data_IF_493257788818
#
_entry.id   IF_493257788818
#
_cell.length_a   1.000
_cell.length_b   1.000
_cell.length_c   1.000
_cell.angle_alpha   90.00
_cell.angle_beta   90.00
_cell.angle_gamma   90.00
#
_symmetry.space_group_name_H-M   'P 1'
#
loop_
_entity.id
_entity.type
_entity.pdbx_description
1 polymer ?
#
# COMPACT_ATOMS: atom_id res chain seq x y z
N UNK A 1 -23.48 -4.94 -0.97
CA UNK A 1 -24.45 -6.12 -1.45
C UNK A 1 -25.46 -4.84 -2.55
N UNK A 2 -24.95 -4.99 -3.96
CA UNK A 2 -26.29 -4.52 -5.00
C UNK A 2 -26.05 -5.53 -5.87
N UNK A 3 -27.46 -4.62 -7.00
CA UNK A 3 -27.57 -5.75 -7.81
C UNK A 3 -26.41 -6.02 -9.29
N UNK A 4 -26.48 -7.52 -9.76
CA UNK A 4 -25.44 -7.75 -10.53
C UNK A 4 -25.64 -7.13 -11.80
N UNK A 5 -24.71 -7.17 -12.82
CA UNK A 5 -23.48 -7.43 -12.57
C UNK A 5 -23.06 -6.56 -12.07
N UNK A 6 -21.69 -5.98 -10.98
CA UNK A 6 -20.78 -5.17 -10.61
C UNK A 6 -19.75 -5.44 -11.66
N UNK A 7 -19.29 -4.54 -11.62
CA UNK A 7 -17.53 -3.98 -12.42
C UNK A 7 -17.10 -3.00 -11.51
N UNK A 8 -15.95 -3.72 -10.87
CA UNK A 8 -15.22 -2.63 -10.05
C UNK A 8 -13.84 -2.17 -10.80
N UNK A 9 -13.60 -1.02 -10.58
CA UNK A 9 -12.04 -0.46 -11.30
C UNK A 9 -11.35 0.74 -10.27
N UNK A 10 -10.53 0.64 -10.47
CA UNK A 10 -9.34 1.46 -9.38
C UNK A 10 -8.66 2.15 -9.78
N UNK A 11 -9.09 3.40 -9.47
CA UNK A 11 -8.47 5.04 -9.58
C UNK A 11 -7.31 5.64 -8.81
N UNK A 12 -6.61 6.15 -9.18
CA UNK A 12 -5.11 6.58 -8.06
C UNK A 12 -5.78 8.52 -8.29
N UNK A 13 -5.88 9.05 -7.25
CA UNK A 13 -6.08 10.74 -6.86
C UNK A 13 -7.69 11.00 -7.52
N UNK A 14 -8.23 9.93 -7.66
CA UNK A 14 -9.95 9.62 -7.84
C UNK A 14 -9.98 9.84 -9.44
N UNK A 15 -9.18 9.82 -10.46
CA UNK A 15 -9.24 10.76 -11.78
C UNK A 15 -8.40 9.10 -12.44
N UNK A 16 -7.34 9.49 -12.03
CA UNK A 16 -6.25 8.41 -12.80
C UNK A 16 -6.85 7.02 -12.94
N UNK A 17 -7.78 5.74 -13.94
CA UNK A 17 -7.97 4.62 -14.34
C UNK A 17 -6.36 4.03 -13.88
N UNK A 18 -6.33 2.88 -13.38
CA UNK A 18 -5.55 2.23 -13.04
C UNK A 18 -5.51 0.43 -14.14
N UNK A 19 -4.86 -0.15 -14.34
CA UNK A 19 -4.52 -0.74 -15.12
C UNK A 19 -3.55 -1.44 -15.50
N UNK A 20 -3.10 -3.18 -15.42
CA UNK A 20 -1.85 -3.60 -15.96
C UNK A 20 -1.25 -2.83 -17.59
N UNK A 21 -1.97 -2.79 -18.15
CA UNK A 21 -1.52 -1.89 -19.07
C UNK A 21 -0.98 -0.67 -18.86
N UNK A 22 -1.37 0.60 -17.83
CA UNK A 22 -0.72 1.49 -17.61
C UNK A 22 0.46 1.15 -16.78
N UNK A 23 0.73 0.07 -16.06
CA UNK A 23 1.50 -0.18 -14.99
C UNK A 23 1.81 -1.65 -14.71
N UNK A 24 2.94 -1.96 -15.32
CA UNK A 24 3.17 -3.64 -15.01
C UNK A 24 3.36 -4.46 -13.93
N UNK A 25 3.20 -3.17 -12.83
CA UNK A 25 3.47 -3.64 -10.94
C UNK A 25 2.18 -3.89 -10.69
N UNK A 26 1.06 -3.93 -11.13
CA UNK A 26 0.06 -3.76 -10.80
C UNK A 26 -0.93 -5.28 -11.40
N UNK A 27 -1.54 -5.67 -10.46
CA UNK A 27 -2.20 -6.99 -10.73
C UNK A 27 -3.80 -6.99 -9.55
N UNK A 28 -5.33 -7.61 -10.52
CA UNK A 28 -6.30 -6.76 -10.40
C UNK A 28 -6.99 -8.45 -10.70
N UNK A 29 -7.89 -8.42 -9.59
CA UNK A 29 -8.48 -9.65 -8.99
C UNK A 29 -10.20 -9.20 -8.78
N UNK A 30 -10.71 -9.95 -9.84
CA UNK A 30 -12.27 -10.25 -9.31
C UNK A 30 -13.34 -11.09 -8.91
N UNK A 31 -13.47 -11.37 -7.69
CA UNK A 31 -14.12 -12.77 -7.84
C UNK A 31 -15.26 -12.53 -7.13
N UNK A 32 -16.48 -13.25 -7.54
CA UNK A 32 -18.00 -13.38 -7.31
C UNK A 32 -18.30 -13.94 -6.07
N UNK A 33 -18.76 -13.78 -5.11
CA UNK A 33 -18.81 -14.27 -3.69
C UNK A 33 -20.92 -14.23 -3.45
N UNK A 34 -21.24 -15.50 -2.30
CA UNK A 34 -22.13 -15.27 -1.89
C UNK A 34 -22.84 -14.00 -1.60
N UNK A 35 -22.18 -12.84 -1.36
CA UNK A 35 -22.59 -11.90 -0.56
C UNK A 35 -22.43 -10.14 -1.39
N UNK A 36 -21.80 -10.84 -2.58
CA UNK A 36 -21.62 -9.79 -3.92
C UNK A 36 -20.16 -9.89 -4.68
N UNK A 37 -19.36 -9.06 -4.73
CA UNK A 37 -18.24 -9.00 -5.83
C UNK A 37 -17.07 -8.19 -4.69
N UNK A 38 -16.11 -9.24 -4.67
CA UNK A 38 -14.52 -9.44 -3.81
C UNK A 38 -13.67 -8.50 -5.09
N UNK A 39 -13.11 -7.33 -5.05
CA UNK A 39 -12.08 -6.76 -5.81
C UNK A 39 -10.70 -6.42 -5.00
N UNK A 40 -9.60 -7.11 -5.80
CA UNK A 40 -8.37 -7.12 -5.07
C UNK A 40 -7.61 -6.12 -6.07
N UNK A 41 -6.51 -4.63 -5.60
CA UNK A 41 -5.13 -4.27 -6.10
C UNK A 41 -4.11 -4.86 -5.33
N UNK A 42 -3.45 -5.02 -5.98
CA UNK A 42 -1.45 -5.34 -5.93
C UNK A 42 -0.71 -4.80 -6.55
N UNK A 43 -0.13 -4.14 -5.69
CA UNK A 43 0.99 -3.42 -6.52
C UNK A 43 2.50 -4.55 -5.91
N UNK A 44 3.40 -4.63 -6.73
CA UNK A 44 4.42 -5.39 -7.00
C UNK A 44 5.41 -4.19 -6.45
N UNK A 45 6.59 -4.90 -5.62
CA UNK A 45 7.48 -3.65 -5.60
C UNK A 45 7.11 -2.61 -5.10
N UNK A 46 6.26 -2.36 -3.65
CA UNK A 46 5.48 -1.18 -3.62
C UNK A 46 7.05 0.08 -3.32
N UNK A 47 6.55 0.97 -3.73
CA UNK A 47 7.90 1.88 -3.51
C UNK A 47 7.41 3.21 -3.15
N UNK A 48 8.01 3.89 -2.03
CA UNK A 48 7.50 5.44 -1.73
C UNK A 48 6.49 6.51 -2.64
N UNK A 49 6.74 5.96 -3.66
CA UNK A 49 5.75 6.89 -4.76
C UNK A 49 4.55 6.48 -5.14
N UNK A 50 4.57 5.33 -4.38
CA UNK A 50 2.90 4.18 -4.75
C UNK A 50 2.34 5.11 -3.80
N UNK A 51 2.87 5.83 -2.58
CA UNK A 51 2.20 6.17 -1.91
C UNK A 51 0.82 7.35 -2.16
N UNK A 52 -0.29 7.12 -1.28
CA UNK A 52 -1.26 8.20 -1.71
C UNK A 52 -2.90 7.56 -1.56
N UNK A 53 -3.84 8.49 -2.43
CA UNK A 53 -5.42 7.90 -2.33
C UNK A 53 -5.13 7.49 -3.48
N UNK A 54 -5.84 5.92 -3.38
CA UNK A 54 -6.77 5.37 -4.45
C UNK A 54 -8.10 4.79 -3.95
N UNK A 55 -9.09 4.72 -5.07
CA UNK A 55 -10.10 4.48 -4.85
C UNK A 55 -10.52 3.67 -5.83
N UNK A 56 -11.67 2.50 -5.28
CA UNK A 56 -12.43 1.48 -5.71
C UNK A 56 -13.60 1.79 -6.24
N UNK A 57 -14.10 1.90 -7.48
CA UNK A 57 -15.72 2.41 -8.06
C UNK A 57 -15.96 1.16 -8.43
N UNK A 58 -17.49 0.86 -7.65
CA UNK A 58 -18.12 -0.32 -8.24
C UNK A 58 -18.85 0.48 -9.36
N UNK A 59 -19.54 -0.32 -10.00
CA UNK A 59 -21.01 0.26 -11.12
C UNK A 59 -21.67 -0.65 -11.47
N UNK A 60 -22.78 -0.65 -11.50
CA UNK A 60 -23.94 -1.75 -11.76
C UNK A 60 -24.74 -0.85 -12.81
N UNK A 61 -26.26 -1.37 -13.36
CA UNK A 61 -27.09 -0.43 -13.85
C UNK A 61 -27.78 0.61 -13.43
N UNK A 62 -27.53 0.71 -11.98
CA UNK A 62 -28.48 1.81 -11.38
C UNK A 62 -27.27 2.62 -10.90
N UNK A 63 -26.55 2.33 -11.07
CA UNK A 63 -25.14 3.49 -10.66
C UNK A 63 -24.09 2.95 -10.32
N UNK A 64 -23.40 4.09 -9.60
CA UNK A 64 -21.80 3.70 -9.22
C UNK A 64 -21.89 4.60 -7.70
N UNK A 65 -20.76 3.55 -6.73
CA UNK A 65 -20.39 3.96 -5.55
C UNK A 65 -19.10 3.73 -5.76
N UNK A 66 -18.32 4.77 -5.07
CA UNK A 66 -16.86 5.13 -4.66
C UNK A 66 -16.35 5.14 -3.53
N UNK A 67 -15.25 4.58 -3.01
CA UNK A 67 -14.99 4.38 -1.83
C UNK A 67 -13.22 4.93 -2.02
N UNK A 68 -13.02 5.86 -0.66
CA UNK A 68 -11.16 5.87 -0.66
C UNK A 68 -10.48 4.85 0.20
N UNK A 69 -9.28 4.79 -0.55
CA UNK A 69 -8.19 3.91 0.54
C UNK A 69 -7.24 4.78 0.17
N UNK A 70 -6.65 5.03 1.67
CA UNK A 70 -5.28 5.49 1.68
C UNK A 70 -4.25 4.33 1.70
N UNK A 71 -2.89 4.71 0.79
CA UNK A 71 -2.08 4.11 0.80
C UNK A 71 -0.85 4.77 1.67
N UNK A 72 0.26 4.21 2.50
CA UNK A 72 1.16 5.09 2.70
C UNK A 72 2.19 3.67 2.98
N UNK A 73 3.03 3.81 1.85
CA UNK A 73 4.11 3.21 1.65
C UNK A 73 5.13 3.74 2.89
N UNK A 74 6.15 2.47 3.62
CA UNK A 74 6.74 3.22 4.19
C UNK A 74 7.85 2.41 4.06
N UNK A 75 9.06 3.19 4.50
CA UNK A 75 10.25 2.52 3.92
C UNK A 75 11.47 1.81 5.62
N UNK A 76 12.32 1.20 5.26
CA UNK A 76 12.45 0.46 6.45
C UNK A 76 13.13 1.52 7.44
N UNK A 77 13.47 1.66 8.56
CA UNK A 77 14.39 2.89 9.02
C UNK A 77 15.63 2.76 8.77
N UNK A 78 16.38 4.21 8.71
CA UNK A 78 17.84 4.45 8.32
C UNK A 78 18.55 3.58 9.00
N UNK A 79 20.18 2.89 8.51
CA UNK A 79 20.94 2.66 9.75
C UNK A 79 21.06 3.35 10.88
N UNK A 80 20.93 2.88 12.24
CA UNK A 80 21.64 4.01 13.39
C UNK A 80 22.81 4.55 13.25
N UNK A 81 23.39 5.57 13.64
CA UNK A 81 24.54 6.18 14.11
C UNK A 81 25.49 6.12 14.85
N UNK A 82 26.54 6.18 15.19
CA UNK A 82 27.31 6.53 16.24
C UNK A 82 27.28 4.97 16.97
N UNK A 83 27.27 4.30 16.47
CA UNK A 83 27.71 2.90 17.10
C UNK A 83 29.03 2.93 17.63
N UNK A 84 29.02 2.81 19.09
CA UNK A 84 29.70 2.73 19.93
C UNK A 84 29.65 2.09 20.69
N UNK A 85 30.97 1.52 21.49
CA UNK A 85 31.59 0.25 23.23
C UNK A 85 31.24 1.35 24.07
N UNK A 86 30.23 1.34 24.90
CA UNK A 86 30.68 2.28 26.36
C UNK A 86 30.88 1.81 27.27
N UNK A 87 30.93 0.30 27.32
CA UNK A 87 31.68 -0.34 28.15
C UNK A 87 32.33 -1.74 27.73
N UNK A 88 33.29 -2.49 28.10
CA UNK A 88 33.58 -3.84 27.39
C UNK A 88 34.20 -4.26 28.60
N UNK A 89 34.05 -5.78 29.01
CA UNK A 89 33.72 -6.68 30.35
C UNK A 89 34.84 -8.07 29.13
N UNK A 90 35.12 -9.16 29.82
CA UNK A 90 35.90 -10.21 29.03
C UNK A 90 34.64 -11.04 28.83
N UNK A 91 33.87 -10.78 29.20
CA UNK A 91 31.99 -11.68 28.19
C UNK A 91 30.84 -10.83 27.89
N UNK A 92 30.88 -9.66 28.28
CA UNK A 92 30.04 -8.84 27.75
C UNK A 92 30.34 -7.22 26.98
N UNK A 93 29.89 -6.83 26.39
CA UNK A 93 29.84 -5.53 25.87
C UNK A 93 28.47 -4.49 25.46
N UNK A 94 28.43 -3.41 26.25
CA UNK A 94 27.19 -2.32 26.09
C UNK A 94 27.67 -1.65 25.04
N UNK A 95 26.96 -1.59 24.23
CA UNK A 95 26.85 -0.89 23.04
C UNK A 95 25.76 -0.23 22.80
N UNK A 96 25.85 1.61 22.37
CA UNK A 96 24.84 2.79 22.10
C UNK A 96 25.21 3.16 20.75
N UNK A 97 24.10 3.48 20.29
CA UNK A 97 23.64 4.11 19.16
C UNK A 97 22.76 5.24 18.79
N UNK A 98 22.38 6.23 17.87
CA UNK A 98 21.04 7.01 18.08
C UNK A 98 20.60 6.64 16.83
N UNK A 99 19.64 6.81 17.19
CA UNK A 99 18.51 6.55 16.02
C UNK A 99 18.49 7.76 14.92
N UNK A 100 18.27 7.29 13.53
CA UNK A 100 18.01 8.02 12.50
C UNK A 100 16.29 8.34 12.36
N UNK A 101 15.90 9.04 13.06
CA UNK A 101 14.55 9.20 12.50
C UNK A 101 14.53 10.15 11.39
N UNK A 102 14.09 9.34 9.83
CA UNK A 102 14.33 10.08 8.67
C UNK A 102 13.11 11.18 8.51
N UNK A 103 13.57 12.42 8.42
CA UNK A 103 12.72 13.21 8.09
C UNK A 103 11.92 12.95 7.06
N UNK A 104 10.46 13.16 7.31
CA UNK A 104 8.86 13.14 6.12
C UNK A 104 9.22 14.05 5.81
#
# INVERSE_FOLDING_TARGET
NGDTPINVRWLRGGKLQLTPASNYRLTMKQDVTPDGVTAELQISSAEAADTGAYFCQATNLFGKDQQLVQLLVQEPPESPSDLKTVMVSSRTANIQWHHQSGEV
#
